data_IF_173352117845
#
_entry.id   IF_173352117845
#
_cell.length_a   1.000
_cell.length_b   1.000
_cell.length_c   1.000
_cell.angle_alpha   90.00
_cell.angle_beta   90.00
_cell.angle_gamma   90.00
#
_symmetry.space_group_name_H-M   'P 1'
#
loop_
_entity.id
_entity.type
_entity.pdbx_description
1 polymer ?
#
# COMPACT_ATOMS: atom_id res chain seq x y z
N UNK A 1 19.43 -6.74 -23.01
CA UNK A 1 19.57 -5.83 -21.82
C UNK A 1 19.08 -6.77 -20.45
N UNK A 2 19.41 -7.43 -19.75
CA UNK A 2 18.99 -8.29 -18.86
C UNK A 2 18.11 -7.24 -17.83
N UNK A 3 17.35 -8.13 -17.35
CA UNK A 3 16.08 -7.51 -16.90
C UNK A 3 16.60 -8.03 -14.94
N UNK A 4 17.12 -6.85 -14.20
CA UNK A 4 17.09 -7.01 -12.85
C UNK A 4 15.71 -7.72 -11.86
N UNK A 5 16.17 -8.42 -11.66
CA UNK A 5 14.77 -8.76 -10.30
C UNK A 5 15.22 -8.92 -8.99
N UNK A 6 14.46 -8.64 -7.93
CA UNK A 6 14.91 -8.15 -6.41
C UNK A 6 13.69 -9.15 -5.93
N UNK A 7 14.19 -10.38 -5.39
CA UNK A 7 13.08 -10.75 -4.90
C UNK A 7 13.05 -10.77 -3.29
N UNK A 8 12.29 -10.53 -2.10
CA UNK A 8 12.15 -10.85 -0.66
C UNK A 8 10.85 -11.29 -0.24
N UNK A 9 10.86 -11.86 0.79
CA UNK A 9 9.97 -12.60 1.66
C UNK A 9 9.50 -11.68 2.68
N UNK A 10 8.65 -11.31 2.46
CA UNK A 10 7.79 -10.71 3.44
C UNK A 10 7.30 -11.37 4.63
N UNK A 11 7.81 -11.22 5.85
CA UNK A 11 6.69 -12.41 6.93
C UNK A 11 5.54 -11.43 7.43
N UNK A 12 4.84 -12.26 8.11
CA UNK A 12 3.53 -11.58 9.00
C UNK A 12 4.20 -10.78 9.98
N UNK A 13 3.69 -9.54 9.76
CA UNK A 13 3.98 -8.52 10.93
C UNK A 13 5.46 -7.50 10.30
N UNK A 14 5.80 -7.40 9.19
CA UNK A 14 6.46 -7.28 8.78
C UNK A 14 6.45 -6.04 7.99
N UNK A 15 6.94 -4.90 7.85
CA UNK A 15 6.61 -3.96 6.51
C UNK A 15 7.95 -3.87 4.93
N UNK A 16 7.76 -3.05 4.26
CA UNK A 16 8.33 -3.67 3.17
C UNK A 16 8.08 -2.18 2.62
N UNK A 17 9.21 -1.70 1.92
CA UNK A 17 9.20 0.13 1.67
C UNK A 17 10.17 0.02 0.22
N UNK A 18 10.02 0.45 -0.63
CA UNK A 18 10.81 0.56 -2.02
C UNK A 18 10.32 1.93 -2.84
N UNK A 19 11.66 2.53 -3.37
CA UNK A 19 11.23 3.53 -4.58
C UNK A 19 10.82 2.55 -5.89
N UNK A 20 10.07 2.85 -6.53
CA UNK A 20 9.32 2.40 -7.69
C UNK A 20 9.53 3.59 -8.85
N UNK A 21 10.90 2.80 -10.00
CA UNK A 21 10.44 4.19 -11.20
C UNK A 21 9.70 3.78 -12.21
N UNK A 22 8.79 4.38 -12.94
CA UNK A 22 8.76 4.14 -14.22
C UNK A 22 9.06 3.36 -15.17
N UNK A 23 8.44 2.16 -15.53
CA UNK A 23 8.98 0.73 -16.17
C UNK A 23 9.14 -0.37 -15.21
N UNK A 24 9.05 -0.12 -14.06
CA UNK A 24 9.30 -1.26 -13.29
C UNK A 24 8.03 -2.08 -12.72
N UNK A 25 8.11 -3.29 -12.31
CA UNK A 25 6.87 -4.31 -12.17
C UNK A 25 7.34 -4.70 -10.53
N UNK A 26 6.03 -4.54 -9.93
CA UNK A 26 5.44 -5.13 -8.49
C UNK A 26 4.93 -6.14 -8.87
N UNK A 27 5.38 -7.19 -8.65
CA UNK A 27 4.70 -8.29 -8.01
C UNK A 27 4.50 -8.66 -6.80
N UNK A 28 3.31 -8.71 -6.46
CA UNK A 28 3.02 -9.67 -4.91
C UNK A 28 2.49 -11.04 -5.28
N UNK A 29 3.19 -12.16 -4.32
CA UNK A 29 2.72 -13.42 -4.37
C UNK A 29 2.32 -13.90 -2.59
N UNK A 30 1.01 -14.33 -2.84
CA UNK A 30 0.79 -14.93 -1.21
C UNK A 30 1.49 -16.48 -1.73
N UNK A 31 2.10 -16.99 -0.89
CA UNK A 31 2.69 -18.19 -0.72
C UNK A 31 2.31 -19.11 0.02
N UNK A 32 1.48 -18.93 1.00
CA UNK A 32 0.67 -19.79 2.06
C UNK A 32 -1.07 -19.52 1.88
N UNK A 33 -1.55 -18.84 0.90
CA UNK A 33 -2.55 -18.70 0.61
C UNK A 33 -3.66 -17.95 1.65
N UNK A 34 -3.22 -17.50 2.85
CA UNK A 34 -4.11 -16.44 3.54
C UNK A 34 -3.22 -15.04 3.86
N UNK A 35 -2.57 -14.95 3.29
CA UNK A 35 -1.81 -13.70 2.97
C UNK A 35 -2.86 -12.11 3.63
N UNK A 36 -2.47 -11.52 3.88
CA UNK A 36 -3.73 -9.62 4.16
C UNK A 36 -2.29 -8.73 3.73
N UNK A 37 -2.08 -8.19 2.62
CA UNK A 37 -1.22 -7.57 2.59
C UNK A 37 -1.78 -5.69 2.54
N UNK A 38 -1.80 -4.80 3.39
CA UNK A 38 -1.77 -3.26 2.92
C UNK A 38 -0.71 -2.70 2.23
N UNK A 39 -0.93 -2.14 1.61
CA UNK A 39 -0.18 -1.07 0.25
C UNK A 39 -0.80 -0.17 0.28
N UNK A 40 0.13 1.19 0.64
CA UNK A 40 -0.02 2.38 -0.10
C UNK A 40 1.07 2.96 -0.91
N UNK A 41 0.92 4.25 -1.64
CA UNK A 41 2.07 4.88 -2.41
C UNK A 41 1.76 5.89 -2.70
N UNK A 42 2.73 6.86 -2.79
CA UNK A 42 3.44 8.34 -3.03
C UNK A 42 4.05 8.22 -3.83
N UNK A 43 4.04 9.97 -4.36
CA UNK A 43 4.72 10.43 -5.65
C UNK A 43 6.31 10.40 -5.09
N UNK A 44 7.34 9.82 -5.12
CA UNK A 44 8.44 10.24 -4.95
C UNK A 44 9.26 11.53 -5.06
N UNK A 45 8.68 12.02 -6.55
CA UNK A 45 9.16 13.63 -6.60
C UNK A 45 8.39 14.29 -5.53
N UNK A 46 6.74 14.16 -5.50
CA UNK A 46 5.64 15.15 -4.73
C UNK A 46 5.09 14.40 -3.76
N UNK A 47 5.44 14.06 -2.61
CA UNK A 47 4.61 13.02 -1.36
C UNK A 47 3.55 13.53 -1.04
N UNK A 48 2.57 14.63 -0.75
CA UNK A 48 1.49 14.90 -0.91
C UNK A 48 1.31 14.46 -2.01
N UNK A 49 1.38 14.05 -3.20
CA UNK A 49 0.70 13.27 -4.03
C UNK A 49 0.66 12.20 -3.53
N UNK A 50 -0.60 11.00 -3.34
CA UNK A 50 -0.32 9.50 -3.02
C UNK A 50 -1.77 8.99 -3.55
N UNK A 51 -1.83 7.47 -3.50
CA UNK A 51 -2.94 6.49 -3.94
C UNK A 51 -4.19 7.04 -2.79
N UNK A 52 -5.18 7.47 -3.90
CA UNK A 52 -6.24 7.05 -3.59
C UNK A 52 -7.58 6.66 -3.94
N UNK A 53 -7.68 5.49 -3.30
CA UNK A 53 -8.36 4.10 -3.44
C UNK A 53 -10.07 4.61 -4.05
N UNK A 54 -10.82 5.68 -3.54
CA UNK A 54 -11.91 5.83 -3.82
C UNK A 54 -12.55 6.52 -4.80
N UNK A 55 -10.77 7.56 -5.48
CA UNK A 55 -11.25 8.17 -7.11
C UNK A 55 -10.43 6.95 -7.84
N UNK A 56 -9.68 6.01 -7.71
CA UNK A 56 -9.50 4.70 -8.40
C UNK A 56 -10.84 4.05 -8.53
N UNK A 57 -11.50 4.01 -7.60
CA UNK A 57 -13.18 3.41 -7.72
C UNK A 57 -13.86 3.88 -8.38
N UNK A 58 -13.76 5.13 -8.28
CA UNK A 58 -15.23 6.39 -8.95
C UNK A 58 -14.81 6.61 -10.34
N UNK A 59 -13.50 7.09 -10.97
CA UNK A 59 -13.10 7.09 -12.32
C UNK A 59 -13.07 6.08 -13.16
N UNK A 60 -13.48 4.98 -12.46
CA UNK A 60 -12.90 3.24 -13.27
C UNK A 60 -14.99 2.95 -12.97
N UNK A 61 -15.84 3.24 -12.15
CA UNK A 61 -17.20 3.01 -12.05
C UNK A 61 -17.10 1.57 -11.46
N UNK A 62 -15.99 0.62 -10.56
CA UNK A 62 -16.17 -0.25 -10.11
C UNK A 62 -15.62 -0.63 -8.86
N UNK A 63 -15.93 -1.27 -8.30
CA UNK A 63 -15.34 -1.84 -6.62
C UNK A 63 -14.47 -2.91 -7.05
N UNK A 64 -14.36 -3.37 -8.31
CA UNK A 64 -13.17 -4.60 -7.86
C UNK A 64 -12.06 -3.80 -8.94
N UNK A 65 -11.04 -3.81 -7.86
CA UNK A 65 -10.17 -3.07 -8.75
C UNK A 65 -9.04 -4.28 -9.49
N UNK A 66 -8.90 -4.69 -10.65
CA UNK A 66 -7.89 -6.16 -11.18
C UNK A 66 -7.21 -5.72 -12.20
N UNK A 67 -6.92 -6.68 -13.08
CA UNK A 67 -6.13 -6.87 -14.34
C UNK A 67 -7.02 -5.79 -15.65
N UNK A 68 -6.27 -4.80 -15.70
CA UNK A 68 -6.63 -3.86 -16.75
C UNK A 68 -6.94 -2.53 -16.17
N UNK A 69 -7.24 -2.59 -14.19
CA UNK A 69 -7.95 -1.23 -14.15
C UNK A 69 -6.44 -0.65 -13.45
N UNK A 70 -6.21 0.85 -13.02
CA UNK A 70 -5.31 1.59 -12.59
C UNK A 70 -5.69 2.06 -11.43
N UNK A 71 -4.29 2.57 -11.09
CA UNK A 71 -4.70 2.90 -9.24
C UNK A 71 -4.16 4.58 -9.61
N UNK A 72 -5.10 5.28 -9.25
CA UNK A 72 -5.04 6.86 -9.04
C UNK A 72 -4.69 7.66 -7.89
N UNK A 73 -4.14 8.16 -8.32
CA UNK A 73 -3.71 9.48 -7.18
C UNK A 73 -4.85 10.53 -7.09
N UNK A 74 -4.74 10.99 -5.92
CA UNK A 74 -5.90 12.19 -4.91
C UNK A 74 -5.70 13.61 -6.09
N UNK A 75 -4.75 13.55 -6.89
CA UNK A 75 -4.27 14.21 -7.93
C UNK A 75 -4.62 14.07 -9.51
N UNK A 76 -5.61 12.36 -9.34
CA UNK A 76 -5.94 12.58 -10.67
C UNK A 76 -5.17 11.63 -11.84
N UNK A 77 -3.62 11.48 -11.25
CA UNK A 77 -2.32 10.89 -11.97
C UNK A 77 -2.54 8.99 -11.96
N UNK A 78 -2.59 8.24 -12.83
CA UNK A 78 -2.30 6.91 -12.98
C UNK A 78 -0.96 6.90 -11.95
N UNK A 79 -0.65 5.94 -10.96
CA UNK A 79 0.29 5.57 -10.18
C UNK A 79 0.66 4.10 -10.88
N UNK A 80 0.20 3.52 -10.85
CA UNK A 80 0.31 1.99 -11.13
C UNK A 80 -0.63 1.51 -12.02
N UNK A 81 -0.73 0.79 -13.19
CA UNK A 81 -1.85 -0.42 -13.85
C UNK A 81 -1.64 -1.29 -13.20
N UNK A 82 -2.57 -2.24 -12.69
CA UNK A 82 -2.79 -3.60 -12.47
C UNK A 82 -2.63 -4.14 -13.96
N UNK A 83 -1.44 -5.14 -14.24
CA UNK A 83 -1.01 -5.64 -15.74
C UNK A 83 -1.52 -7.32 -15.51
N UNK A 84 -1.58 -7.86 -14.30
CA UNK A 84 -1.95 -9.31 -14.07
C UNK A 84 -2.27 -9.52 -12.66
N UNK A 85 -3.71 -9.83 -12.45
CA UNK A 85 -4.00 -10.48 -11.03
C UNK A 85 -5.03 -11.70 -11.04
N UNK A 86 -4.18 -12.90 -10.43
CA UNK A 86 -4.88 -13.76 -10.66
C UNK A 86 -5.54 -14.51 -9.69
N UNK A 87 -5.44 -13.44 -8.14
CA UNK A 87 -6.83 -13.97 -7.01
C UNK A 87 -8.03 -12.94 -7.58
N UNK A 88 -8.23 -11.53 -8.35
CA UNK A 88 -9.41 -11.08 -9.44
C UNK A 88 -9.56 -10.28 -7.99
N UNK A 89 -9.77 -10.35 -6.65
CA UNK A 89 -10.56 -9.27 -5.70
C UNK A 89 -9.64 -8.64 -4.35
N UNK A 90 -9.62 -7.44 -4.16
CA UNK A 90 -8.91 -6.96 -3.16
C UNK A 90 -9.70 -5.96 -2.27
N UNK A 91 -9.62 -5.59 -1.03
CA UNK A 91 -10.74 -4.67 -0.46
C UNK A 91 -9.78 -3.65 -1.03
N UNK A 92 -10.93 -2.99 -1.37
CA UNK A 92 -10.90 -1.26 -1.60
C UNK A 92 -11.57 -0.46 -0.57
N UNK A 93 -12.37 -1.03 0.68
CA UNK A 93 -13.36 -0.08 1.22
C UNK A 93 -12.64 -0.30 2.60
N UNK A 94 -12.39 -1.28 3.41
CA UNK A 94 -11.86 -1.34 4.45
C UNK A 94 -10.81 -0.98 5.32
N UNK A 95 -9.87 -0.33 4.52
CA UNK A 95 -8.68 0.05 4.55
C UNK A 95 -7.54 -0.42 6.03
N UNK A 96 -6.52 0.21 6.05
CA UNK A 96 -5.42 -0.68 7.35
C UNK A 96 -6.25 -0.86 8.65
N UNK A 97 -5.71 -2.50 9.06
CA UNK A 97 -5.80 -2.04 10.54
C UNK A 97 -5.03 -1.36 11.55
N UNK A 98 -5.68 -1.03 12.75
CA UNK A 98 -5.31 0.08 14.06
C UNK A 98 -5.55 -0.94 15.13
N UNK A 99 -4.96 -0.29 16.16
CA UNK A 99 -4.84 -1.34 17.48
C UNK A 99 -6.41 -1.14 17.85
N UNK A 100 -6.89 -0.09 17.38
CA UNK A 100 -8.79 -0.37 17.95
C UNK A 100 -9.62 -1.19 17.37
N UNK A 101 -9.15 -1.13 16.08
CA UNK A 101 -9.79 -2.28 15.12
C UNK A 101 -9.28 -3.80 15.93
N UNK A 102 -8.26 -4.05 15.48
CA UNK A 102 -7.84 -4.79 15.93
C UNK A 102 -8.09 -5.59 17.07
N UNK A 103 -8.45 -5.03 18.31
CA UNK A 103 -9.07 -5.06 19.45
C UNK A 103 -10.83 -5.13 19.68
N UNK A 104 -11.07 -4.65 18.50
CA UNK A 104 -12.25 -4.77 18.51
C UNK A 104 -12.96 -5.97 18.00
N UNK A 105 -11.99 -6.56 17.01
CA UNK A 105 -12.47 -7.87 16.33
C UNK A 105 -11.92 -8.87 16.96
N UNK A 106 -10.49 -8.64 17.70
CA UNK A 106 -9.72 -10.11 18.02
C UNK A 106 -10.09 -10.00 19.54
N UNK A 107 -10.04 -9.23 20.19
CA UNK A 107 -10.04 -8.72 21.56
C UNK A 107 -8.68 -8.84 22.05
N UNK A 108 -7.43 -8.86 21.18
CA UNK A 108 -6.09 -8.57 21.99
C UNK A 108 -5.52 -7.70 20.87
N UNK A 109 -4.72 -6.58 20.62
CA UNK A 109 -3.81 -6.04 19.57
C UNK A 109 -1.90 -6.27 20.20
N UNK A 110 -1.43 -6.61 18.90
CA UNK A 110 0.24 -6.40 19.08
C UNK A 110 0.42 -5.06 18.81
N UNK A 111 1.48 -4.51 19.08
CA UNK A 111 2.43 -3.40 18.52
C UNK A 111 1.89 -3.52 16.76
N UNK A 112 2.31 -4.97 16.46
CA UNK A 112 2.41 -5.13 14.70
C UNK A 112 0.61 -4.73 14.37
N UNK A 113 0.60 -4.17 14.03
CA UNK A 113 -0.51 -3.54 12.65
C UNK A 113 -0.39 -2.55 11.31
N UNK A 114 -1.14 -2.71 10.50
CA UNK A 114 -0.99 -1.81 8.81
C UNK A 114 -0.36 -0.47 9.36
N UNK A 115 -1.02 -0.08 10.46
CA UNK A 115 -0.42 1.45 10.70
C UNK A 115 0.93 1.86 11.29
N UNK A 116 0.88 1.15 12.12
CA UNK A 116 2.58 1.17 12.80
C UNK A 116 3.45 0.95 11.34
N UNK A 117 3.33 0.29 10.39
CA UNK A 117 4.01 -0.69 9.66
C UNK A 117 3.86 0.69 8.40
N UNK A 118 3.30 1.07 8.16
CA UNK A 118 3.30 2.50 7.39
C UNK A 118 4.13 3.62 7.74
N UNK A 119 3.58 3.66 9.30
CA UNK A 119 4.37 4.79 9.54
C UNK A 119 5.94 4.93 9.85
N UNK A 120 6.09 3.04 10.10
CA UNK A 120 7.89 2.82 9.73
C UNK A 120 8.51 3.13 8.65
N UNK A 121 7.70 2.30 7.44
CA UNK A 121 8.12 3.03 6.14
C UNK A 121 8.09 4.09 5.93
N UNK A 122 7.21 4.92 6.45
CA UNK A 122 7.15 6.61 6.22
C UNK A 122 7.89 7.30 6.40
N UNK A 123 8.89 6.68 7.80
CA UNK A 123 10.09 6.98 7.80
C UNK A 123 11.15 6.72 7.88
N UNK A 124 11.10 5.21 7.17
CA UNK A 124 12.48 5.00 6.28
C UNK A 124 12.53 5.55 5.02
N UNK A 125 11.94 6.06 4.50
CA UNK A 125 11.48 6.82 2.79
C UNK A 125 11.59 8.17 3.60
N UNK A 126 11.64 8.70 4.42
CA UNK A 126 11.82 10.49 4.98
C UNK A 126 10.83 11.22 4.19
N UNK A 127 9.50 10.48 4.30
CA UNK A 127 8.42 10.75 3.35
C UNK A 127 7.69 11.83 5.00
N UNK A 128 7.74 11.38 5.98
CA UNK A 128 7.29 12.54 6.95
C UNK A 128 8.67 13.29 7.72
N UNK A 129 8.10 14.51 8.17
CA UNK A 129 9.26 15.15 9.71
C UNK A 129 9.17 14.73 10.75
N UNK A 130 10.34 13.44 11.18
CA UNK A 130 10.32 12.96 12.14
C UNK A 130 10.71 14.08 13.40
N UNK A 131 11.19 15.38 12.70
CA UNK A 131 11.60 16.14 13.70
C UNK A 131 10.44 16.75 14.58
N UNK A 132 8.91 16.74 13.85
CA UNK A 132 7.75 17.29 14.15
C UNK A 132 6.32 16.04 14.32
N UNK A 133 6.75 15.83 15.61
CA UNK A 133 5.74 14.17 15.43
C UNK A 133 3.96 14.37 15.33
N UNK A 134 3.71 15.77 15.37
CA UNK A 134 2.37 15.83 15.57
C UNK A 134 1.90 15.92 14.29
N UNK A 135 2.81 15.67 12.82
CA UNK A 135 2.66 15.91 11.56
C UNK A 135 1.98 14.52 11.13
N UNK A 136 2.21 13.65 12.08
CA UNK A 136 2.30 12.46 11.37
C UNK A 136 0.73 11.82 11.25
N UNK A 137 -0.13 12.54 11.07
CA UNK A 137 -1.62 12.42 11.18
C UNK A 137 -1.98 12.03 9.77
N UNK A 138 -1.17 12.34 8.54
CA UNK A 138 -2.31 12.45 7.55
C UNK A 138 -0.91 10.80 6.65
N UNK A 139 -1.45 10.38 7.53
CA UNK A 139 -0.82 8.80 7.04
C UNK A 139 -1.69 7.47 7.49
#
# INVERSE_FOLDING_TARGET
MGVSVTEEILEGGKHWSMRINRGMCLQLSDLEGAGCVGMIAFNAMDPLERLNIPDSLKCQHTFKLTKGNCLYSDMGRILFSIIEDSHGWHDAVCGSTSQESTVQKWGVSTYQDHRNDFIRSGRELSLIHISEPTRHRGI
#
